data_IF_034654524214
#
_entry.id   IF_034654524214
#
_cell.length_a   1.000
_cell.length_b   1.000
_cell.length_c   1.000
_cell.angle_alpha   90.00
_cell.angle_beta   90.00
_cell.angle_gamma   90.00
#
_symmetry.space_group_name_H-M   'P 1'
#
loop_
_entity.id
_entity.type
_entity.pdbx_description
1 polymer ?
#
# COMPACT_ATOMS: atom_id res chain seq x y z
N UNK A 1 -11.57 42.34 41.67
CA UNK A 1 -12.52 40.66 42.00
C UNK A 1 -12.72 39.84 41.41
N UNK A 2 -11.54 39.39 40.69
CA UNK A 2 -11.54 38.60 39.93
C UNK A 2 -12.37 37.14 39.55
N UNK A 3 -13.07 36.76 38.67
CA UNK A 3 -13.96 35.77 38.48
C UNK A 3 -12.83 35.24 37.44
N UNK A 4 -12.74 33.50 38.49
CA UNK A 4 -12.01 32.44 37.54
C UNK A 4 -12.86 31.50 36.98
N UNK A 5 -13.09 31.38 35.80
CA UNK A 5 -13.98 30.33 34.92
C UNK A 5 -13.59 29.08 34.98
N UNK A 6 -14.38 28.40 35.29
CA UNK A 6 -13.87 26.82 35.26
C UNK A 6 -15.00 26.36 34.11
N UNK A 7 -14.34 26.01 33.17
CA UNK A 7 -14.84 25.44 32.00
C UNK A 7 -14.66 24.03 32.54
N UNK A 8 -15.54 22.64 32.58
CA UNK A 8 -15.55 21.48 32.75
C UNK A 8 -15.01 20.42 31.27
N UNK A 9 -13.77 19.80 31.42
CA UNK A 9 -13.16 18.71 30.42
C UNK A 9 -14.17 17.71 30.41
N UNK A 10 -15.18 17.41 29.00
CA UNK A 10 -15.69 15.91 28.65
C UNK A 10 -14.98 15.44 28.23
N UNK A 11 -14.09 14.00 28.86
CA UNK A 11 -13.55 13.46 28.33
C UNK A 11 -14.01 12.01 27.60
N UNK A 12 -14.07 12.38 26.16
CA UNK A 12 -14.47 11.12 24.84
C UNK A 12 -14.47 9.88 25.06
N UNK A 13 -15.24 9.10 25.71
CA UNK A 13 -14.97 7.42 26.00
C UNK A 13 -13.75 7.06 25.00
N UNK A 14 -12.76 6.69 25.16
CA UNK A 14 -12.09 5.82 24.41
C UNK A 14 -12.50 4.58 23.64
N UNK A 15 -12.96 5.26 22.37
CA UNK A 15 -13.35 3.60 21.32
C UNK A 15 -12.04 2.65 20.82
N UNK A 16 -12.42 1.24 22.16
CA UNK A 16 -11.28 0.39 21.64
C UNK A 16 -11.35 0.14 20.71
N UNK A 17 -9.94 -0.15 19.35
CA UNK A 17 -10.21 -1.17 18.47
C UNK A 17 -10.79 -2.22 18.70
N UNK A 18 -11.59 -2.63 17.48
CA UNK A 18 -12.38 -4.02 17.59
C UNK A 18 -10.95 -4.92 17.88
N UNK A 19 -11.47 -5.93 18.61
CA UNK A 19 -10.54 -7.40 19.07
C UNK A 19 -9.64 -8.00 17.63
N UNK A 20 -9.05 -8.31 17.30
CA UNK A 20 -8.75 -8.70 16.26
C UNK A 20 -9.09 -10.37 15.79
N UNK A 21 -9.93 -10.86 14.68
CA UNK A 21 -10.37 -11.94 14.31
C UNK A 21 -9.83 -12.83 14.69
N UNK A 22 -9.80 -13.82 15.25
CA UNK A 22 -9.25 -15.07 15.19
C UNK A 22 -8.86 -15.74 14.17
N UNK A 23 -9.39 -15.32 12.90
CA UNK A 23 -9.09 -15.72 11.28
C UNK A 23 -7.56 -14.93 10.98
N UNK A 24 -7.48 -13.80 11.69
CA UNK A 24 -6.78 -12.58 11.55
C UNK A 24 -5.19 -13.27 12.30
N UNK A 25 -5.68 -13.56 13.47
CA UNK A 25 -4.53 -14.07 14.10
C UNK A 25 -3.98 -14.99 13.89
N UNK A 26 -4.55 -16.31 13.01
CA UNK A 26 -4.39 -17.21 12.71
C UNK A 26 -3.55 -17.59 11.57
N UNK A 27 -3.40 -16.70 10.59
CA UNK A 27 -3.43 -15.92 9.33
C UNK A 27 -2.25 -15.41 9.50
N UNK A 28 -1.86 -14.41 10.61
CA UNK A 28 -0.52 -14.36 11.32
C UNK A 28 0.34 -14.68 11.86
N UNK A 29 -0.13 -16.00 12.55
CA UNK A 29 0.24 -17.25 13.23
C UNK A 29 0.99 -18.14 12.03
N UNK A 30 0.54 -18.15 10.94
CA UNK A 30 0.45 -19.06 10.07
C UNK A 30 1.44 -18.81 9.09
N UNK A 31 1.67 -17.48 9.00
CA UNK A 31 2.78 -16.00 8.18
C UNK A 31 3.58 -16.24 9.43
N UNK A 32 3.74 -16.12 10.12
CA UNK A 32 5.03 -16.45 10.98
C UNK A 32 5.79 -17.57 11.17
N UNK A 33 5.25 -18.48 10.62
CA UNK A 33 5.57 -19.70 10.58
C UNK A 33 6.35 -20.27 9.44
N UNK A 34 5.74 -19.44 8.25
CA UNK A 34 6.07 -20.07 6.60
C UNK A 34 6.97 -18.87 6.66
N UNK A 35 7.18 -17.71 6.78
CA UNK A 35 7.55 -16.43 6.56
C UNK A 35 9.16 -16.71 7.56
N UNK A 36 10.31 -17.20 6.84
CA UNK A 36 11.60 -17.37 6.95
C UNK A 36 11.76 -15.52 8.10
N UNK A 37 12.51 -15.39 8.96
CA UNK A 37 13.06 -14.22 9.26
C UNK A 37 13.53 -12.53 8.43
N UNK A 38 13.11 -11.48 8.93
CA UNK A 38 12.88 -10.14 8.13
C UNK A 38 14.15 -10.80 7.19
N UNK A 39 13.86 -10.70 6.01
CA UNK A 39 14.47 -11.27 4.99
C UNK A 39 16.06 -10.04 4.74
N UNK A 40 16.84 -9.34 5.30
CA UNK A 40 17.54 -8.65 4.43
C UNK A 40 18.56 -8.36 3.50
N UNK A 41 18.31 -7.44 2.31
CA UNK A 41 18.83 -7.62 1.21
C UNK A 41 18.47 -6.10 0.50
N UNK A 42 19.82 -5.77 -0.22
CA UNK A 42 19.72 -4.62 -0.93
C UNK A 42 18.24 -4.64 -1.59
N UNK A 43 17.58 -3.43 -2.35
CA UNK A 43 17.15 -2.87 -3.47
C UNK A 43 17.23 -4.24 -4.92
N UNK A 44 18.53 -3.93 -5.39
CA UNK A 44 18.46 -4.78 -6.36
C UNK A 44 18.31 -6.34 -6.13
N UNK A 45 18.64 -6.87 -5.28
CA UNK A 45 18.45 -8.49 -4.61
C UNK A 45 17.36 -8.83 -4.47
N UNK A 46 16.21 -8.01 -3.99
CA UNK A 46 14.88 -7.60 -4.04
C UNK A 46 14.07 -7.97 -4.87
N UNK A 47 14.62 -6.93 -5.92
CA UNK A 47 13.74 -7.21 -7.14
C UNK A 47 14.25 -8.65 -8.35
N UNK A 48 15.48 -8.90 -7.94
CA UNK A 48 15.76 -9.82 -8.32
C UNK A 48 15.38 -11.41 -7.88
N UNK A 49 15.01 -11.08 -6.39
CA UNK A 49 14.19 -12.17 -5.52
C UNK A 49 12.77 -12.25 -5.80
N UNK A 50 12.53 -11.22 -5.93
CA UNK A 50 10.75 -10.86 -5.92
C UNK A 50 10.27 -11.56 -8.00
N UNK A 51 9.69 -12.52 -7.18
CA UNK A 51 8.52 -13.24 -8.28
C UNK A 51 6.92 -12.92 -8.37
N UNK A 52 6.17 -13.27 -9.57
CA UNK A 52 5.17 -12.66 -9.94
C UNK A 52 4.16 -13.00 -8.82
N UNK A 53 3.84 -14.43 -8.08
CA UNK A 53 3.15 -14.78 -7.04
C UNK A 53 3.71 -14.03 -5.77
N UNK A 54 5.06 -13.21 -5.71
CA UNK A 54 5.10 -13.39 -3.67
C UNK A 54 4.94 -11.58 -3.50
N UNK A 55 3.64 -10.99 -3.26
CA UNK A 55 2.97 -9.54 -2.20
C UNK A 55 4.30 -9.40 -1.58
N UNK A 56 5.16 -8.54 -1.64
CA UNK A 56 6.34 -7.78 -0.71
C UNK A 56 6.18 -6.63 -0.84
N UNK A 57 7.00 -5.76 -0.10
CA UNK A 57 7.51 -4.69 0.07
C UNK A 57 8.94 -4.66 0.81
N UNK A 58 9.49 -3.61 0.28
CA UNK A 58 11.24 -3.19 0.62
C UNK A 58 11.35 -2.40 1.86
N UNK A 59 11.19 -2.32 2.64
CA UNK A 59 11.61 -1.06 3.78
C UNK A 59 12.93 -1.12 4.30
N UNK A 60 13.59 -0.17 3.90
CA UNK A 60 14.85 -0.12 4.95
C UNK A 60 15.65 -0.89 5.33
N UNK A 61 16.06 -2.33 4.08
CA UNK A 61 16.46 -3.52 3.80
C UNK A 61 16.31 -4.37 3.98
N UNK A 62 14.91 -4.76 4.26
CA UNK A 62 13.62 -5.88 5.14
C UNK A 62 12.80 -5.50 4.20
N UNK A 63 12.42 -6.96 3.45
CA UNK A 63 11.61 -7.74 2.38
C UNK A 63 10.00 -7.41 3.84
N UNK A 64 9.06 -6.95 4.09
CA UNK A 64 7.68 -6.95 4.38
C UNK A 64 7.05 -7.92 3.55
N UNK A 65 6.35 -8.94 3.65
CA UNK A 65 5.35 -9.73 3.12
C UNK A 65 3.70 -8.91 3.79
N UNK A 66 3.40 -9.12 2.46
CA UNK A 66 1.78 -8.32 2.43
C UNK A 66 0.90 -9.85 2.44
N UNK A 67 -0.13 -9.28 3.20
CA UNK A 67 -1.50 -9.92 2.73
C UNK A 67 -2.87 -10.32 1.86
N UNK A 68 -3.17 -11.39 0.91
CA UNK A 68 -3.81 -11.19 -0.02
C UNK A 68 -5.17 -10.04 0.39
N UNK A 69 -5.51 -9.68 -0.48
CA UNK A 69 -6.54 -8.63 -0.58
C UNK A 69 -8.05 -9.46 -0.33
N UNK A 70 -8.35 -8.42 0.19
CA UNK A 70 -10.16 -9.10 -0.22
C UNK A 70 -10.62 -8.76 -0.67
N UNK A 71 -11.39 -9.53 -1.57
CA UNK A 71 -12.63 -9.68 -2.30
C UNK A 71 -13.28 -8.36 -2.61
N UNK A 72 -13.14 -7.56 -1.93
CA UNK A 72 -14.04 -6.00 -1.88
C UNK A 72 -13.15 -5.22 -2.42
N UNK A 73 -12.12 -5.49 -1.72
CA UNK A 73 -10.69 -4.38 -2.15
C UNK A 73 -10.62 -4.96 -3.51
N UNK A 74 -10.44 -5.95 -3.91
CA UNK A 74 -10.29 -5.93 -5.75
C UNK A 74 -11.58 -5.31 -6.48
N UNK A 75 -12.57 -5.61 -5.67
CA UNK A 75 -13.43 -5.18 -6.93
C UNK A 75 -13.61 -3.48 -6.87
N UNK A 76 -13.23 -2.43 -5.77
CA UNK A 76 -12.74 -1.31 -5.40
C UNK A 76 -11.80 -1.15 -6.75
N UNK A 77 -10.23 -1.64 -6.44
CA UNK A 77 -9.24 -1.08 -7.67
C UNK A 77 -9.52 -1.38 -8.73
N UNK A 78 -10.60 -3.01 -9.18
CA UNK A 78 -10.85 -3.14 -10.75
C UNK A 78 -11.72 -1.77 -11.44
N UNK A 79 -12.36 -2.17 -10.30
CA UNK A 79 -13.72 -0.62 -10.62
C UNK A 79 -12.82 0.62 -11.04
N UNK A 80 -12.12 1.23 -10.59
CA UNK A 80 -10.99 2.33 -10.36
C UNK A 80 -10.37 2.13 -11.37
N UNK A 81 -9.46 1.33 -11.79
CA UNK A 81 -8.58 0.91 -13.10
C UNK A 81 -9.19 0.90 -14.38
N UNK A 82 -10.48 0.03 -14.27
CA UNK A 82 -11.35 0.87 -15.42
C UNK A 82 -11.50 1.70 -15.93
N UNK A 83 -11.51 2.59 -15.09
CA UNK A 83 -12.48 3.96 -15.25
C UNK A 83 -11.37 4.95 -15.49
N UNK A 84 -10.42 5.04 -14.80
CA UNK A 84 -9.57 5.50 -15.03
C UNK A 84 -8.12 5.61 -16.42
N UNK A 85 -8.07 4.07 -16.32
CA UNK A 85 -8.06 3.91 -17.89
C UNK A 85 -8.21 3.64 -19.30
N UNK A 86 -10.20 3.51 -18.88
CA UNK A 86 -10.63 4.11 -20.13
C UNK A 86 -10.29 5.68 -20.60
N UNK A 87 -10.32 6.54 -19.61
CA UNK A 87 -10.15 7.64 -19.70
C UNK A 87 -8.79 8.60 -20.09
N UNK A 88 -7.50 7.51 -19.93
CA UNK A 88 -6.50 8.10 -20.00
C UNK A 88 -5.67 7.52 -21.37
N UNK A 89 -6.38 6.43 -21.70
CA UNK A 89 -6.07 5.69 -23.12
C UNK A 89 -6.96 6.43 -24.80
N UNK A 90 -7.98 7.05 -23.63
CA UNK A 90 -8.90 8.00 -24.20
C UNK A 90 -8.69 9.04 -25.37
N UNK A 91 -7.81 9.50 -24.23
CA UNK A 91 -7.26 11.00 -24.21
C UNK A 91 -5.47 10.92 -24.39
N UNK A 92 -5.06 9.85 -24.62
CA UNK A 92 -3.63 9.19 -24.76
C UNK A 92 -2.60 10.16 -23.91
N UNK A 93 -3.34 10.18 -22.32
CA UNK A 93 -2.34 10.37 -21.69
C UNK A 93 -1.24 9.80 -21.15
N UNK A 94 -0.89 8.51 -20.99
CA UNK A 94 -0.14 7.61 -20.41
C UNK A 94 -0.66 6.44 -19.81
N UNK A 95 0.09 5.81 -18.93
CA UNK A 95 -0.24 4.47 -18.52
C UNK A 95 -0.94 4.39 -17.29
N UNK A 96 -2.01 3.39 -17.45
CA UNK A 96 -2.68 3.21 -15.27
C UNK A 96 -1.96 1.65 -15.35
N UNK A 97 -1.43 1.43 -14.55
CA UNK A 97 -1.03 0.07 -14.18
C UNK A 97 -1.07 -0.37 -12.67
N UNK A 98 -1.83 -1.51 -12.36
CA UNK A 98 -2.39 -2.28 -10.93
C UNK A 98 -1.15 -2.93 -10.47
N UNK A 99 -1.21 -3.14 -9.04
CA UNK A 99 -0.56 -4.11 -8.52
C UNK A 99 -1.06 -5.28 -8.79
N UNK A 100 0.56 -6.22 -8.87
CA UNK A 100 1.50 -5.79 -8.65
C UNK A 100 2.14 -5.46 -9.30
N UNK A 101 3.04 -4.10 -9.09
CA UNK A 101 3.84 -3.41 -9.32
C UNK A 101 4.81 -2.11 -8.99
N UNK A 102 6.11 -2.92 -8.93
CA UNK A 102 6.92 -1.87 -8.19
C UNK A 102 7.03 -0.60 -8.64
N UNK A 103 7.25 0.26 -7.54
CA UNK A 103 7.46 2.03 -7.67
C UNK A 103 8.56 1.79 -6.49
N UNK A 104 9.45 2.76 -7.31
CA UNK A 104 11.21 2.46 -6.67
C UNK A 104 11.46 3.88 -6.51
N UNK A 105 11.14 4.07 -4.90
CA UNK A 105 11.46 5.58 -4.35
C UNK A 105 12.65 5.35 -3.29
N UNK A 106 13.07 6.26 -2.47
CA UNK A 106 13.51 6.21 -1.29
C UNK A 106 13.10 4.55 -0.62
N UNK A 107 11.99 3.96 -0.12
CA UNK A 107 11.30 3.07 0.03
C UNK A 107 10.77 2.37 -1.27
N UNK A 108 10.61 1.32 -1.44
CA UNK A 108 10.18 -0.05 -2.45
C UNK A 108 8.74 0.47 -1.97
N UNK A 109 7.70 0.92 -2.72
CA UNK A 109 6.57 0.68 -2.44
C UNK A 109 5.47 0.29 -3.98
N UNK A 110 4.51 -0.28 -3.27
CA UNK A 110 3.10 -1.01 -4.13
C UNK A 110 1.89 -0.95 -3.98
N UNK A 111 1.63 0.42 -4.58
CA UNK A 111 0.27 0.92 -4.49
C UNK A 111 -0.86 0.17 -5.21
N UNK A 112 -1.77 0.28 -4.69
CA UNK A 112 -2.73 -0.45 -5.66
C UNK A 112 -3.23 -0.32 -6.93
N UNK A 113 -3.07 0.74 -7.63
CA UNK A 113 -2.68 1.55 -8.71
C UNK A 113 -1.85 2.68 -8.82
N UNK A 114 -1.11 3.12 -10.20
CA UNK A 114 -0.39 4.32 -10.51
C UNK A 114 -0.78 4.67 -11.66
N UNK A 115 -0.86 5.78 -12.04
CA UNK A 115 -0.80 6.33 -13.37
C UNK A 115 0.66 7.02 -13.61
N UNK A 116 0.90 6.57 -14.77
CA UNK A 116 2.39 7.90 -15.65
C UNK A 116 1.63 8.23 -16.96
N UNK A 117 2.04 10.00 -16.87
CA UNK A 117 1.95 10.48 -17.68
C UNK A 117 2.62 10.27 -19.12
N UNK A 118 2.03 10.20 -19.93
CA UNK A 118 2.86 10.11 -21.59
C UNK A 118 4.45 10.91 -21.39
N UNK A 119 4.79 11.88 -20.54
CA UNK A 119 6.03 12.25 -20.79
C UNK A 119 7.33 11.76 -19.46
N UNK A 120 6.25 10.94 -18.68
CA UNK A 120 6.93 10.31 -17.83
C UNK A 120 7.20 8.45 -17.97
N UNK A 121 6.57 7.83 -19.36
CA UNK A 121 6.88 6.66 -19.67
C UNK A 121 8.04 6.28 -19.65
N UNK A 122 9.39 6.99 -20.06
CA UNK A 122 10.42 6.41 -20.38
C UNK A 122 11.23 6.52 -18.98
N UNK A 123 10.51 6.42 -17.87
CA UNK A 123 10.90 6.09 -16.43
C UNK A 123 10.12 4.59 -16.27
N UNK A 124 9.13 4.27 -16.53
CA UNK A 124 8.35 3.00 -16.75
C UNK A 124 9.66 1.40 -17.52
N UNK A 125 10.04 0.78 -16.66
CA UNK A 125 10.59 -0.38 -16.89
C UNK A 125 9.63 -1.35 -17.10
N UNK A 126 10.45 -2.82 -17.65
CA UNK A 126 9.63 -3.51 -17.22
C UNK A 126 9.12 -4.40 -16.31
N UNK A 127 9.17 -4.32 -15.19
CA UNK A 127 9.03 -4.64 -13.71
C UNK A 127 9.10 -3.58 -12.76
N UNK A 128 9.20 -2.22 -12.57
CA UNK A 128 8.99 -1.66 -11.88
C UNK A 128 9.14 0.17 -12.75
N UNK A 129 8.38 0.69 -11.73
CA UNK A 129 8.51 2.33 -12.04
C UNK A 129 9.67 2.83 -11.21
N UNK A 130 11.31 3.21 -12.35
CA UNK A 130 11.84 4.10 -11.73
C UNK A 130 11.84 5.94 -10.94
N UNK A 131 11.28 5.71 -9.85
CA UNK A 131 10.61 7.26 -9.38
C UNK A 131 9.37 7.09 -8.99
N UNK A 132 8.98 8.49 -8.68
CA UNK A 132 7.43 9.08 -8.03
C UNK A 132 6.70 8.78 -9.39
N UNK A 133 5.23 7.98 -9.18
CA UNK A 133 4.59 7.90 -10.25
C UNK A 133 3.76 9.60 -10.66
N UNK A 134 2.86 10.03 -11.42
CA UNK A 134 1.98 11.21 -10.92
C UNK A 134 0.81 10.88 -10.50
N UNK A 135 0.28 9.65 -10.88
CA UNK A 135 -0.71 9.63 -9.55
C UNK A 135 -0.51 8.45 -8.75
N UNK A 136 -0.52 8.24 -7.83
CA UNK A 136 -0.94 6.93 -6.93
C UNK A 136 -2.28 6.63 -6.21
N UNK A 137 -3.31 5.73 -6.50
CA UNK A 137 -4.20 5.52 -5.59
C UNK A 137 -4.06 4.08 -4.58
N UNK A 138 -4.90 4.52 -3.27
CA UNK A 138 -4.61 3.75 -2.18
C UNK A 138 -6.24 3.06 -2.17
N UNK A 139 -6.97 2.00 -1.89
CA UNK A 139 -7.96 1.35 -1.51
C UNK A 139 -8.01 1.10 -0.13
N UNK A 140 -8.40 1.68 0.20
CA UNK A 140 -8.43 1.68 2.17
C UNK A 140 -9.52 0.34 2.41
N UNK A 141 -8.32 0.11 3.47
CA UNK A 141 -8.92 -1.36 3.85
C UNK A 141 -8.90 -1.29 5.42
N UNK A 142 -9.32 -2.17 6.47
CA UNK A 142 -9.27 -1.94 7.80
C UNK A 142 -8.13 -2.12 8.24
N UNK A 143 -7.22 -3.23 7.33
CA UNK A 143 -5.44 -3.50 7.54
C UNK A 143 -4.75 -2.46 7.35
N UNK A 144 -4.77 -1.58 6.01
CA UNK A 144 -4.26 -0.48 5.47
C UNK A 144 -4.32 0.68 6.50
N UNK A 145 -5.30 0.61 7.01
CA UNK A 145 -5.87 2.28 8.05
C UNK A 145 -4.31 1.94 9.05
N UNK A 146 -3.89 0.44 9.49
CA UNK A 146 -3.00 0.40 10.56
C UNK A 146 -1.56 0.69 9.98
N UNK A 147 -1.26 0.75 9.31
CA UNK A 147 0.29 1.19 8.60
C UNK A 147 0.30 2.24 7.55
N UNK A 148 -1.17 3.02 7.74
CA UNK A 148 -1.27 4.40 7.04
C UNK A 148 -1.15 5.87 8.20
N UNK A 149 -0.77 5.09 9.40
CA UNK A 149 -1.14 7.00 10.51
C UNK A 149 0.52 7.02 10.67
N UNK A 150 1.21 7.16 9.81
CA UNK A 150 2.52 8.09 9.31
C UNK A 150 3.38 8.00 8.71
N UNK A 151 3.66 6.91 8.10
CA UNK A 151 5.00 6.17 7.13
C UNK A 151 4.86 5.93 5.72
N UNK A 152 3.57 6.23 5.18
CA UNK A 152 3.57 6.77 3.80
C UNK A 152 3.71 8.16 3.19
#
# INVERSE_FOLDING_TARGET
MSATEAAVRVDAPAINAPAESEADRLRRQILAIVVPEPRKMSYQEFLAWLDEDTLAEWVDGEVVLMSPAKREHQNVADFLLRTIADYVEAKGLGEVISAPFQMKLERGREPDLIFVATEHLPQLQETFLDGPADLVVEVASEESRSRDRGEK
#
